data_IF_213124982617
#
_entry.id   IF_213124982617
#
_cell.length_a   1.000
_cell.length_b   1.000
_cell.length_c   1.000
_cell.angle_alpha   90.00
_cell.angle_beta   90.00
_cell.angle_gamma   90.00
#
_symmetry.space_group_name_H-M   'P 1'
#
loop_
_entity.id
_entity.type
_entity.pdbx_description
1 polymer ?
#
# COMPACT_ATOMS: atom_id res chain seq x y z
N UNK A 1 -3.75 -21.11 -0.32
CA UNK A 1 -2.83 -20.51 -1.16
C UNK A 1 -1.68 -21.26 -1.04
N UNK A 2 -0.62 -21.78 -2.15
CA UNK A 2 0.43 -22.51 -1.51
C UNK A 2 1.68 -21.22 -0.80
N UNK A 3 2.44 -21.78 -0.33
CA UNK A 3 3.31 -20.84 0.30
C UNK A 3 4.03 -19.77 -0.38
N UNK A 4 4.52 -20.91 -1.68
CA UNK A 4 5.41 -20.38 -2.53
C UNK A 4 4.50 -19.15 -3.36
N UNK A 5 3.39 -18.97 -3.79
CA UNK A 5 2.56 -17.98 -4.35
C UNK A 5 2.52 -17.12 -4.01
N UNK A 6 2.48 -16.87 -1.95
CA UNK A 6 1.92 -16.03 -1.62
C UNK A 6 3.16 -15.27 -1.23
N UNK A 7 4.81 -15.96 -1.62
CA UNK A 7 6.00 -15.25 -1.14
C UNK A 7 5.97 -14.61 -2.45
N UNK A 8 5.90 -15.08 -3.37
CA UNK A 8 6.40 -14.62 -5.29
C UNK A 8 5.13 -13.26 -5.06
N UNK A 9 3.69 -13.50 -5.01
CA UNK A 9 2.97 -12.13 -4.93
C UNK A 9 3.30 -11.31 -3.79
N UNK A 10 3.28 -11.48 -2.56
CA UNK A 10 4.02 -10.65 -1.52
C UNK A 10 5.14 -9.73 -2.13
N UNK A 11 6.60 -10.50 -2.50
CA UNK A 11 7.23 -9.57 -3.13
C UNK A 11 7.21 -9.22 -4.35
N UNK A 12 6.60 -9.45 -5.31
CA UNK A 12 5.72 -8.98 -6.80
C UNK A 12 5.33 -7.49 -6.47
N UNK A 13 4.28 -7.39 -5.11
CA UNK A 13 3.53 -6.59 -4.68
C UNK A 13 4.31 -5.23 -3.90
N UNK A 14 5.57 -6.41 -3.33
CA UNK A 14 6.39 -4.76 -2.47
C UNK A 14 7.49 -4.33 -3.65
N UNK A 15 7.94 -5.45 -4.55
CA UNK A 15 8.98 -4.32 -5.77
C UNK A 15 7.92 -3.44 -6.66
N UNK A 16 6.79 -3.87 -7.18
CA UNK A 16 6.02 -2.78 -7.52
C UNK A 16 5.65 -1.10 -6.60
N UNK A 17 5.55 -1.84 -5.55
CA UNK A 17 4.98 -0.37 -4.68
C UNK A 17 6.71 0.49 -4.15
N UNK A 18 7.77 -0.35 -4.68
CA UNK A 18 9.18 0.27 -4.62
C UNK A 18 9.32 1.14 -5.56
N UNK A 19 9.16 0.08 -6.82
CA UNK A 19 9.00 1.16 -8.29
C UNK A 19 8.49 2.04 -7.97
N UNK A 20 6.98 2.36 -7.18
CA UNK A 20 6.11 3.60 -7.38
C UNK A 20 6.94 4.55 -6.66
N UNK A 21 7.43 4.56 -5.56
CA UNK A 21 8.51 5.40 -4.32
C UNK A 21 9.18 6.01 -5.05
N UNK A 22 10.03 4.97 -5.81
CA UNK A 22 11.46 5.63 -6.47
C UNK A 22 11.04 7.00 -7.90
N UNK A 23 9.81 5.75 -8.60
CA UNK A 23 9.76 6.86 -10.00
C UNK A 23 8.05 7.27 -9.47
N UNK A 24 8.04 8.18 -8.57
CA UNK A 24 7.09 9.06 -8.48
C UNK A 24 7.10 9.66 -9.63
N UNK A 25 7.58 10.79 -10.24
CA UNK A 25 7.58 11.65 -11.16
C UNK A 25 6.43 10.56 -12.36
N UNK A 26 7.08 9.80 -12.31
CA UNK A 26 6.41 8.49 -13.60
C UNK A 26 5.24 8.13 -13.43
N UNK A 27 4.84 7.98 -11.91
CA UNK A 27 3.29 8.04 -11.68
C UNK A 27 2.68 9.23 -11.54
N UNK A 28 3.39 10.59 -11.70
CA UNK A 28 2.55 11.73 -10.98
C UNK A 28 2.31 11.88 -13.19
N UNK A 29 2.91 11.59 -13.24
CA UNK A 29 2.97 11.72 -15.36
C UNK A 29 1.88 10.90 -15.54
N UNK A 30 1.71 9.77 -15.43
CA UNK A 30 0.62 8.63 -15.65
C UNK A 30 -0.61 9.41 -14.94
N UNK A 31 -0.71 9.23 -13.65
CA UNK A 31 -1.78 10.03 -12.94
C UNK A 31 -2.36 11.10 -12.89
N UNK A 32 -1.62 12.35 -12.93
CA UNK A 32 -1.89 13.62 -13.10
C UNK A 32 -1.44 14.04 -11.44
N UNK A 33 -1.91 15.42 -11.44
CA UNK A 33 -2.09 16.35 -10.11
C UNK A 33 -3.60 15.87 -9.83
N UNK A 34 -2.89 15.32 -8.61
CA UNK A 34 -4.55 15.26 -7.64
C UNK A 34 -4.77 16.65 -6.16
N UNK A 35 -5.84 16.76 -7.11
CA UNK A 35 -6.80 17.96 -6.86
C UNK A 35 -7.02 18.07 -4.60
N UNK A 36 -7.16 16.98 -4.64
CA UNK A 36 -7.34 16.68 -2.88
C UNK A 36 -6.16 16.92 -2.26
N UNK A 37 -5.11 16.48 -2.56
CA UNK A 37 -3.86 16.32 -2.43
C UNK A 37 -3.14 17.67 -1.90
N UNK A 38 -3.18 18.17 -3.43
CA UNK A 38 -3.41 19.77 -3.68
C UNK A 38 -3.42 20.68 -2.37
N UNK A 39 -4.85 20.56 -2.45
CA UNK A 39 -6.18 21.33 -1.27
C UNK A 39 -5.80 21.24 0.01
N UNK A 40 -5.31 19.44 0.30
CA UNK A 40 -5.37 18.98 1.88
C UNK A 40 -3.63 19.29 2.13
N UNK A 41 -2.94 18.94 1.08
CA UNK A 41 -1.81 18.75 1.96
C UNK A 41 -0.60 20.08 0.99
N UNK A 42 -0.61 20.52 0.75
CA UNK A 42 -0.43 22.07 -0.20
C UNK A 42 -0.27 21.90 -1.65
N UNK A 43 -0.25 22.79 -2.15
CA UNK A 43 0.60 23.31 -3.98
C UNK A 43 2.10 22.44 -3.95
N UNK A 44 1.67 21.17 -5.13
CA UNK A 44 2.79 20.68 -5.32
C UNK A 44 2.77 19.15 -4.31
N UNK A 45 2.17 19.32 -3.69
CA UNK A 45 2.48 17.91 -2.96
C UNK A 45 2.03 16.62 -3.27
N UNK A 46 1.00 16.77 -4.50
CA UNK A 46 0.71 15.35 -4.92
C UNK A 46 2.08 14.31 -5.26
N UNK A 47 2.74 14.79 -5.38
CA UNK A 47 4.37 13.41 -5.14
C UNK A 47 4.26 12.86 -4.25
N UNK A 48 4.13 13.65 -3.07
CA UNK A 48 4.05 13.11 -1.56
C UNK A 48 3.08 12.29 -1.44
N UNK A 49 1.50 12.84 -1.94
CA UNK A 49 0.72 11.79 -1.67
C UNK A 49 0.63 10.52 -2.46
N UNK A 50 1.29 10.83 -3.36
CA UNK A 50 1.75 9.15 -4.35
C UNK A 50 2.26 8.51 -3.54
N UNK A 51 3.79 9.25 -2.69
CA UNK A 51 4.67 8.10 -2.53
C UNK A 51 4.28 7.96 -1.09
N UNK A 52 3.51 8.40 0.13
CA UNK A 52 2.67 7.68 0.81
C UNK A 52 1.62 6.80 0.58
N UNK A 53 1.20 6.73 -0.23
CA UNK A 53 -0.39 6.01 -0.96
C UNK A 53 0.95 4.55 -1.21
N UNK A 54 1.83 4.86 -1.95
CA UNK A 54 2.97 3.90 -2.30
C UNK A 54 3.66 2.64 -1.63
N UNK A 55 4.32 3.76 0.22
CA UNK A 55 4.45 3.32 0.86
C UNK A 55 3.25 2.30 1.81
N UNK A 56 2.17 2.77 1.94
CA UNK A 56 1.05 1.91 2.30
C UNK A 56 0.81 0.76 1.52
N UNK A 57 0.82 0.68 0.35
CA UNK A 57 0.77 -0.22 -0.36
C UNK A 57 1.95 -1.56 -0.40
N UNK A 58 3.32 -0.81 0.11
CA UNK A 58 4.39 -1.66 0.27
C UNK A 58 4.45 -2.83 1.70
N UNK A 59 3.21 -1.57 2.90
CA UNK A 59 3.23 -2.22 3.52
C UNK A 59 2.12 -3.58 3.83
N UNK A 60 1.45 -3.47 2.92
CA UNK A 60 0.34 -4.36 2.49
C UNK A 60 1.15 -5.78 1.86
N UNK A 61 1.58 -5.56 0.96
CA UNK A 61 3.06 -6.67 0.45
C UNK A 61 3.70 -6.94 1.39
N UNK A 62 4.56 -6.69 2.15
CA UNK A 62 5.12 -6.73 3.16
C UNK A 62 4.04 -8.01 4.39
N UNK A 63 2.92 -7.64 4.78
CA UNK A 63 1.91 -7.90 5.32
C UNK A 63 1.74 -9.62 4.72
N UNK A 64 1.23 -9.59 3.24
CA UNK A 64 1.12 -10.52 2.49
C UNK A 64 2.19 -11.54 2.19
N UNK A 65 3.33 -11.04 2.57
CA UNK A 65 4.70 -11.95 2.44
C UNK A 65 4.93 -12.91 3.58
N UNK A 66 4.83 -12.32 5.09
CA UNK A 66 5.01 -12.88 6.04
C UNK A 66 4.06 -14.01 6.62
N UNK A 67 2.73 -13.57 6.06
CA UNK A 67 1.44 -14.51 6.45
C UNK A 67 1.02 -14.07 7.94
N UNK A 68 1.26 -12.51 7.96
CA UNK A 68 0.89 -11.87 9.16
C UNK A 68 -0.41 -11.39 8.68
N UNK A 69 -1.15 -11.85 7.43
CA UNK A 69 -2.25 -11.17 7.09
C UNK A 69 -3.76 -11.54 8.36
N UNK A 70 -3.47 -12.86 8.65
CA UNK A 70 -4.75 -13.47 9.37
C UNK A 70 -4.35 -12.77 10.81
N UNK A 71 -3.27 -12.76 11.12
CA UNK A 71 -3.30 -12.07 12.59
C UNK A 71 -3.47 -10.64 12.34
N UNK A 72 -3.14 -9.47 11.63
CA UNK A 72 -3.32 -8.31 11.27
C UNK A 72 -4.73 -7.57 11.38
N UNK A 73 -5.21 -8.48 9.89
CA UNK A 73 -6.47 -7.96 9.30
C UNK A 73 -6.96 -8.93 10.17
N UNK A 74 -7.31 -10.17 10.82
CA UNK A 74 -8.16 -10.67 10.97
C UNK A 74 -8.58 -10.17 13.26
N UNK A 75 -6.92 -9.83 13.68
CA UNK A 75 -7.46 -9.39 14.85
C UNK A 75 -7.97 -7.81 14.78
N UNK A 76 -7.58 -7.57 14.15
CA UNK A 76 -8.09 -5.94 13.73
C UNK A 76 -9.39 -5.51 13.38
N UNK A 77 -9.69 -6.57 12.22
CA UNK A 77 -11.07 -6.33 11.87
C UNK A 77 -12.05 -6.91 13.19
N UNK A 78 -11.61 -8.03 13.81
CA UNK A 78 -12.39 -8.55 15.18
C UNK A 78 -12.32 -7.63 16.22
N UNK A 79 -11.74 -6.27 16.17
CA UNK A 79 -11.48 -5.87 17.39
C UNK A 79 -12.30 -4.51 16.88
N UNK A 80 -11.99 -4.29 15.98
CA UNK A 80 -13.07 -3.13 14.91
C UNK A 80 -14.71 -3.46 14.92
N UNK A 81 -14.90 -4.90 14.35
CA UNK A 81 -16.33 -4.91 13.97
C UNK A 81 -16.85 -5.82 14.95
N UNK A 82 -16.25 -6.28 15.88
CA UNK A 82 -16.54 -6.64 17.57
C UNK A 82 -17.52 -8.11 17.31
N UNK A 83 -16.51 -9.06 16.35
CA UNK A 83 -17.58 -10.14 15.77
C UNK A 83 -17.05 -11.28 16.77
N UNK A 84 -18.47 -12.07 17.82
CA UNK A 84 -18.65 -13.09 18.68
C UNK A 84 -19.77 -13.65 17.99
N UNK A 85 -18.96 -14.20 16.59
CA UNK A 85 -20.15 -15.85 16.61
C UNK A 85 -19.31 -16.73 15.70
#
# INVERSE_FOLDING_TARGET
MSPLTRILIGLGVIIVSFLAVWKTETVQSIFGRNDWAERTLGVGQTKTFYKMVAVGTMMLGAIILTDMVDILFGDFLRKIFGGTV
#
